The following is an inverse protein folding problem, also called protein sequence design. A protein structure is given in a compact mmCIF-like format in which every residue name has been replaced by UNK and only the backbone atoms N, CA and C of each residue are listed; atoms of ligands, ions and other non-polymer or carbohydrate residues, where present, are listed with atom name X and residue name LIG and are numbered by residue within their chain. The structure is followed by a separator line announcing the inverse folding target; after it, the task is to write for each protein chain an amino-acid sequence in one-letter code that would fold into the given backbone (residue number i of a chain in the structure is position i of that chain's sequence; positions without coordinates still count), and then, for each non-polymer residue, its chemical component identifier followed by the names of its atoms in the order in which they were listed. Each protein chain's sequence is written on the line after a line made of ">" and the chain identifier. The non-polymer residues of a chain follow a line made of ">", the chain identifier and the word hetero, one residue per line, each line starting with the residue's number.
data_IF_578098332190
#
_entry.id   IF_578098332190
#
_cell.length_a   1.000
_cell.length_b   1.000
_cell.length_c   1.000
_cell.angle_alpha   90.00
_cell.angle_beta   90.00
_cell.angle_gamma   90.00
#
_symmetry.space_group_name_H-M   'P 1'
#
loop_
_entity.id
_entity.type
_entity.pdbx_description
1 polymer ?
#
# COMPACT_ATOMS: atom_id res chain seq x y z
N UNK A 1 13.25 21.90 9.72
CA UNK A 1 12.29 21.86 8.96
C UNK A 1 10.79 21.03 8.94
N UNK A 2 10.11 21.72 8.52
CA UNK A 2 8.77 20.79 8.98
C UNK A 2 7.93 20.13 7.29
N UNK A 3 8.86 20.43 5.95
CA UNK A 3 8.76 19.88 5.44
C UNK A 3 8.59 18.64 5.57
N UNK A 4 9.59 17.96 5.70
CA UNK A 4 9.94 16.44 6.43
C UNK A 4 9.09 16.09 6.94
N UNK A 5 8.64 16.56 7.62
CA UNK A 5 7.49 16.02 8.78
C UNK A 5 6.12 16.19 7.94
N UNK A 6 5.64 16.98 7.33
CA UNK A 6 4.64 16.92 6.22
C UNK A 6 4.55 15.66 5.93
N UNK A 7 5.43 15.61 4.97
CA UNK A 7 6.11 14.29 4.17
C UNK A 7 5.53 12.92 4.39
N UNK A 8 6.04 12.57 5.66
CA UNK A 8 6.27 11.32 6.42
C UNK A 8 4.53 11.26 6.38
N UNK A 9 3.86 12.42 7.20
CA UNK A 9 2.47 12.63 7.12
C UNK A 9 1.42 12.49 6.36
N UNK A 10 2.26 12.17 5.45
CA UNK A 10 1.37 12.61 4.15
C UNK A 10 -0.25 12.24 3.97
N UNK A 11 -1.06 12.91 3.46
CA UNK A 11 -2.53 12.29 3.40
C UNK A 11 -2.48 12.80 2.11
N UNK A 12 -2.42 12.24 0.88
CA UNK A 12 -3.12 13.18 -0.11
C UNK A 12 -4.45 12.43 -0.91
N UNK A 13 -5.70 13.08 -0.99
CA UNK A 13 -6.55 13.05 -0.66
C UNK A 13 -6.61 12.75 -2.00
N UNK A 14 -7.34 11.07 -2.85
CA UNK A 14 -7.72 10.70 -3.73
C UNK A 14 -6.51 9.74 -4.61
N UNK A 15 -6.55 9.16 -5.85
CA UNK A 15 -5.33 8.03 -5.75
C UNK A 15 -4.40 8.98 -6.96
N UNK A 16 -3.24 8.75 -6.94
CA UNK A 16 -2.28 8.74 -7.72
C UNK A 16 -1.46 7.55 -7.93
N UNK A 17 -0.56 7.44 -9.44
CA UNK A 17 0.06 6.59 -9.80
C UNK A 17 1.81 6.74 -8.94
N UNK A 18 2.05 5.77 -8.75
CA UNK A 18 3.16 5.47 -7.81
C UNK A 18 4.29 5.95 -8.95
N UNK A 19 5.16 7.24 -9.06
CA UNK A 19 6.14 7.33 -10.48
C UNK A 19 7.61 6.74 -9.82
N UNK A 20 7.91 6.23 -8.60
CA UNK A 20 9.34 5.32 -8.24
C UNK A 20 9.54 4.88 -6.79
N UNK A 21 9.91 4.29 -6.69
CA UNK A 21 10.21 3.49 -5.61
C UNK A 21 11.56 3.24 -5.57
N UNK A 22 12.19 2.95 -3.89
CA UNK A 22 13.39 2.43 -3.35
C UNK A 22 13.76 3.39 -2.87
N UNK A 23 15.41 3.25 -2.07
CA UNK A 23 15.75 4.04 -1.06
C UNK A 23 14.89 4.58 -0.07
N UNK A 24 14.33 3.35 0.47
CA UNK A 24 13.48 3.27 1.46
C UNK A 24 12.07 4.47 1.26
N UNK A 25 11.56 4.63 0.31
CA UNK A 25 10.49 5.22 0.05
C UNK A 25 9.83 5.20 -1.44
N UNK A 26 8.95 6.58 -1.57
CA UNK A 26 8.27 6.19 -2.96
C UNK A 26 8.08 7.71 -3.11
N UNK A 27 7.61 8.04 -4.55
CA UNK A 27 7.29 9.27 -5.16
C UNK A 27 6.20 9.40 -5.77
N UNK A 28 5.31 10.38 -5.68
CA UNK A 28 3.74 10.16 -6.16
C UNK A 28 3.43 11.32 -6.23
N UNK A 29 2.68 12.01 -7.04
CA UNK A 29 2.35 13.26 -6.96
C UNK A 29 3.04 14.77 -6.70
N UNK A 30 3.97 14.55 -7.02
CA UNK A 30 4.79 15.22 -7.08
C UNK A 30 5.74 15.52 -5.81
N UNK A 31 5.38 14.40 -4.90
CA UNK A 31 6.06 13.68 -3.42
C UNK A 31 6.94 12.89 -3.44
N UNK A 32 8.11 13.26 -2.12
CA UNK A 32 8.37 12.21 -2.11
C UNK A 32 8.13 11.80 -0.15
N UNK A 33 8.11 10.38 -0.37
CA UNK A 33 7.69 9.80 0.88
C UNK A 33 8.30 8.68 1.16
N UNK A 34 9.48 9.07 2.92
CA UNK A 34 9.85 8.04 3.28
C UNK A 34 9.06 6.99 4.05
N UNK A 35 9.56 5.38 3.99
CA UNK A 35 8.33 4.55 4.32
C UNK A 35 7.79 3.75 3.35
N UNK A 36 7.12 2.96 4.76
CA UNK A 36 5.68 2.33 3.29
C UNK A 36 4.92 3.17 2.86
N UNK A 37 3.79 2.96 2.46
CA UNK A 37 2.84 3.56 1.79
C UNK A 37 1.39 2.48 1.87
N UNK A 38 0.11 2.79 2.58
CA UNK A 38 -0.97 2.43 2.39
C UNK A 38 -2.19 3.39 1.54
N UNK A 39 -2.18 2.79 0.01
CA UNK A 39 -2.81 3.39 -0.80
C UNK A 39 -4.61 3.09 -0.69
N UNK A 40 -4.98 3.85 -0.52
CA UNK A 40 -6.83 3.46 -0.32
C UNK A 40 -7.60 4.44 -1.22
N UNK A 41 -8.63 3.57 -1.26
CA UNK A 41 -10.26 4.94 -2.11
C UNK A 41 -9.89 6.24 -1.24
N UNK A 42 -9.44 6.79 -0.06
CA UNK A 42 -9.50 8.25 0.63
C UNK A 42 -8.47 8.58 0.08
N UNK A 43 -7.08 7.95 -0.18
CA UNK A 43 -6.15 8.45 -0.62
C UNK A 43 -4.59 7.98 -0.14
N UNK A 44 -3.59 8.55 -0.44
CA UNK A 44 -2.39 7.93 0.05
C UNK A 44 -2.14 8.08 1.13
N UNK A 45 -1.93 7.18 2.11
CA UNK A 45 -1.47 7.21 3.66
C UNK A 45 0.13 6.59 4.07
N UNK A 46 0.75 6.95 4.91
CA UNK A 46 1.89 6.67 5.38
C UNK A 46 1.52 5.76 6.22
N UNK A 47 2.57 4.35 6.21
CA UNK A 47 2.04 2.99 6.84
C UNK A 47 3.37 3.05 7.33
N UNK A 48 2.89 2.28 8.73
CA UNK A 48 3.80 2.21 9.89
C UNK A 48 4.54 0.61 9.47
N UNK A 49 4.24 -0.35 8.92
CA UNK A 49 5.11 -1.71 8.65
C UNK A 49 6.36 -1.62 8.07
N UNK A 50 7.05 -2.19 8.46
CA UNK A 50 8.69 -1.97 7.41
C UNK A 50 8.95 -3.93 7.62
N UNK A 51 8.30 -4.73 7.73
CA UNK A 51 8.64 -6.17 8.00
C UNK A 51 7.88 -6.80 7.53
N UNK A 52 7.83 -7.13 6.17
CA UNK A 52 6.43 -7.72 5.66
C UNK A 52 6.34 -9.36 6.63
N UNK A 53 6.95 -10.10 7.13
CA UNK A 53 6.74 -11.05 7.52
C UNK A 53 6.33 -11.14 9.15
N UNK A 54 6.25 -9.71 9.92
CA UNK A 54 5.21 -9.44 10.49
C UNK A 54 4.38 -8.46 10.53
N UNK A 55 3.21 -8.47 9.53
CA UNK A 55 2.12 -8.22 8.94
C UNK A 55 0.95 -8.53 9.82
N UNK A 56 0.01 -8.06 10.27
CA UNK A 56 -0.99 -7.96 11.06
C UNK A 56 -2.21 -7.35 10.41
N UNK A 57 -3.79 -8.40 11.16
CA UNK A 57 -4.66 -7.60 10.56
C UNK A 57 -4.35 -6.21 11.10
N UNK A 58 -4.31 -5.93 12.44
CA UNK A 58 -4.12 -4.44 12.76
C UNK A 58 -3.63 -3.53 12.30
N UNK A 59 -2.46 -3.95 11.08
CA UNK A 59 -1.98 -2.69 10.62
C UNK A 59 -2.67 -2.64 9.03
N UNK A 60 -4.14 -3.11 8.87
CA UNK A 60 -4.74 -2.93 7.92
C UNK A 60 -6.39 -2.17 8.23
N UNK A 61 -5.92 -1.42 9.58
CA UNK A 61 -7.30 -0.84 10.03
C UNK A 61 -7.96 0.00 9.08
N UNK A 62 -6.71 0.83 8.54
CA UNK A 62 -7.79 1.79 7.48
C UNK A 62 -8.48 1.21 6.48
N UNK A 63 -7.65 0.06 5.75
CA UNK A 63 -8.41 -0.94 4.56
C UNK A 63 -9.53 -1.54 5.02
N UNK A 64 -9.81 -1.64 6.29
CA UNK A 64 -10.94 -2.64 6.53
C UNK A 64 -12.41 -1.89 6.77
N UNK A 65 -11.71 -0.38 7.42
CA UNK A 65 -12.71 1.01 7.35
C UNK A 65 -13.44 1.66 5.72
N UNK A 66 -13.10 1.20 4.47
CA UNK A 66 -13.10 0.96 3.55
C UNK A 66 -13.37 -0.48 2.81
N UNK A 67 -13.48 -1.07 3.59
CA UNK A 67 -13.07 -2.09 2.53
C UNK A 67 -14.67 -2.42 1.32
N UNK A 68 -15.58 -1.98 1.77
CA UNK A 68 -16.44 -2.25 0.64
C UNK A 68 -16.31 -1.31 -0.79
N UNK A 69 -15.29 0.12 -0.72
CA UNK A 69 -14.64 0.28 -1.94
C UNK A 69 -13.69 -0.39 -2.24
N UNK A 70 -13.04 -1.29 -2.16
CA UNK A 70 -12.22 -2.12 -2.32
C UNK A 70 -12.76 -3.27 -2.96
N UNK A 71 -11.91 -3.57 -4.30
CA UNK A 71 -12.30 -5.32 -5.09
C UNK A 71 -10.70 -5.84 -4.82
N UNK A 72 -10.00 -5.07 -4.89
CA UNK A 72 -8.61 -5.94 -4.94
C UNK A 72 -7.56 -4.85 -4.22
N UNK A 73 -6.75 -5.75 -3.41
CA UNK A 73 -5.66 -5.43 -2.35
C UNK A 73 -4.33 -5.92 -2.82
N UNK A 74 -3.67 -5.44 -3.68
CA UNK A 74 -1.95 -5.53 -3.54
C UNK A 74 -1.40 -4.88 -2.68
N UNK A 75 -0.43 -6.64 -2.13
CA UNK A 75 0.52 -6.17 -1.14
C UNK A 75 1.76 -6.24 -1.25
N UNK A 76 2.58 -5.28 -1.38
CA UNK A 76 4.33 -5.20 -1.69
C UNK A 76 5.17 -5.54 -0.32
N UNK A 77 5.23 -7.04 -0.47
CA UNK A 77 6.00 -7.82 0.75
C UNK A 77 7.82 -7.11 0.67
N UNK A 78 7.81 -6.20 -0.52
CA UNK A 78 9.20 -5.94 0.25
C UNK A 78 10.44 -6.51 -1.39
N UNK A 79 11.48 -6.94 -1.28
CA UNK A 79 11.74 -7.31 -2.39
C UNK A 79 11.67 -8.63 -3.03
N UNK A 80 11.15 -9.26 -2.38
CA UNK A 80 11.01 -10.35 -2.60
C UNK A 80 9.38 -11.16 -2.79
N UNK A 81 8.80 -11.66 -3.46
CA UNK A 81 7.28 -12.37 -3.09
C UNK A 81 7.54 -13.20 -2.10
N UNK A 82 7.06 -12.76 -1.34
CA UNK A 82 6.03 -13.91 -0.19
C UNK A 82 4.99 -13.79 0.19
N UNK A 83 4.41 -15.27 1.16
CA UNK A 83 3.15 -15.01 1.06
C UNK A 83 2.42 -14.50 2.22
N UNK A 84 1.37 -13.78 2.50
CA UNK A 84 0.74 -13.64 3.48
C UNK A 84 0.49 -14.53 4.44
N UNK A 85 0.94 -13.80 6.22
CA UNK A 85 0.30 -14.68 6.97
C UNK A 85 -0.27 -14.58 7.17
N UNK A 86 -1.34 -16.24 7.48
CA UNK A 86 -2.21 -16.90 7.70
C UNK A 86 -3.54 -16.21 8.27
N UNK A 87 -3.27 -15.53 9.27
CA UNK A 87 -4.55 -14.96 10.15
C UNK A 87 -4.98 -13.64 9.30
N UNK A 88 -3.80 -12.86 8.81
CA UNK A 88 -4.08 -12.01 8.03
C UNK A 88 -4.62 -12.22 6.70
N UNK A 89 -4.69 -13.19 5.78
CA UNK A 89 -5.44 -13.85 4.91
C UNK A 89 -6.62 -13.97 4.90
N UNK A 90 -6.93 -15.02 6.33
CA UNK A 90 -8.17 -15.32 7.06
C UNK A 90 -9.24 -13.93 6.93
N UNK A 91 -8.60 -12.68 7.53
CA UNK A 91 -9.18 -11.54 7.80
C UNK A 91 -9.60 -10.73 6.84
N UNK A 92 -9.07 -10.61 5.58
CA UNK A 92 -9.14 -10.22 4.46
C UNK A 92 -10.09 -10.93 3.86
N UNK A 93 -10.18 -12.33 3.96
CA UNK A 93 -11.11 -12.92 2.92
C UNK A 93 -12.20 -12.49 3.27
N UNK A 94 -12.39 -12.21 5.02
CA UNK A 94 -13.70 -12.49 5.56
C UNK A 94 -14.69 -11.08 5.35
N UNK A 95 -13.42 -10.31 4.89
CA UNK A 95 -13.98 -8.78 4.71
C UNK A 95 -14.05 -8.80 3.04
N UNK A 96 -14.10 -9.83 2.01
CA UNK A 96 -14.51 -9.83 1.26
C UNK A 96 -13.40 -9.08 0.27
N UNK A 97 -12.27 -8.95 0.16
CA UNK A 97 -11.06 -8.51 -0.25
C UNK A 97 -10.13 -9.49 -0.55
N UNK A 98 -9.95 -9.44 -2.19
CA UNK A 98 -9.20 -10.25 -2.72
C UNK A 98 -7.54 -9.38 -2.81
N UNK A 99 -6.73 -10.00 -2.42
CA UNK A 99 -5.57 -9.79 -1.62
C UNK A 99 -4.78 -10.39 -2.15
N UNK A 100 -3.67 -10.20 -3.34
CA UNK A 100 -2.49 -10.28 -3.92
C UNK A 100 -1.06 -9.81 -3.37
N UNK A 101 -0.46 -10.94 -2.87
CA UNK A 101 0.90 -10.61 -2.67
C UNK A 101 2.15 -10.81 -3.69
N UNK A 102 2.88 -9.64 -3.82
CA UNK A 102 4.42 -10.05 -4.80
C UNK A 102 5.06 -9.03 -3.87
N UNK A 103 5.87 -9.03 -4.61
CA UNK A 103 7.24 -7.48 -4.59
C UNK A 103 6.99 -6.42 -4.63
N UNK A 104 7.65 -5.72 -4.04
CA UNK A 104 7.49 -3.75 -3.77
C UNK A 104 7.03 -4.01 -5.39
N UNK A 105 8.07 -3.62 -5.81
CA UNK A 105 8.45 -3.09 -7.52
C UNK A 105 6.88 -4.12 -8.12
N UNK A 106 6.56 -4.84 -8.06
CA UNK A 106 5.67 -5.53 -8.96
C UNK A 106 4.21 -5.09 -8.20
N UNK A 107 4.04 -5.00 -7.41
CA UNK A 107 2.67 -4.51 -6.99
C UNK A 107 2.55 -2.79 -7.02
N UNK A 108 4.17 -2.08 -7.25
CA UNK A 108 4.05 -0.92 -8.04
C UNK A 108 3.00 -0.85 -9.64
N UNK A 109 4.01 -1.61 -10.17
CA UNK A 109 3.57 -1.41 -11.57
C UNK A 109 1.82 -2.43 -11.40
N UNK A 110 1.30 -2.83 -11.49
CA UNK A 110 0.31 -3.76 -11.44
C UNK A 110 -0.79 -2.52 -10.62
N UNK A 111 -0.56 -1.99 -9.67
CA UNK A 111 -1.55 -1.06 -9.08
C UNK A 111 -1.56 0.12 -10.15
N UNK A 112 -0.55 0.46 -10.69
CA UNK A 112 -0.45 1.75 -11.54
C UNK A 112 -1.35 1.07 -13.03
N UNK A 113 -1.13 0.55 -13.10
CA UNK A 113 -1.60 -0.76 -14.25
C UNK A 113 -3.72 -0.40 -14.22
N UNK A 114 -3.70 -1.19 -12.98
CA UNK A 114 -4.87 -1.09 -12.64
C UNK A 114 -5.53 0.23 -12.10
N UNK A 115 -4.95 1.42 -11.92
CA UNK A 115 -5.36 2.44 -11.53
C UNK A 115 -5.88 3.27 -13.28
N UNK A 116 -4.73 3.18 -13.80
CA UNK A 116 -5.31 3.75 -15.24
C UNK A 116 -6.45 3.03 -15.57
N UNK A 117 -6.85 1.93 -15.17
CA UNK A 117 -8.42 1.19 -16.11
C UNK A 117 -9.36 1.36 -14.92
N UNK A 118 -9.35 2.41 -14.17
CA UNK A 118 -10.14 2.74 -13.08
C UNK A 118 -10.83 1.64 -12.01
N UNK A 119 -10.04 0.92 -11.54
CA UNK A 119 -10.29 -0.37 -11.19
C UNK A 119 -10.12 0.00 -9.52
N UNK A 120 -11.19 -0.85 -8.91
CA UNK A 120 -11.33 -0.33 -7.38
C UNK A 120 -9.92 -1.18 -6.92
N UNK A 121 -9.11 -0.69 -6.67
CA UNK A 121 -7.23 -1.24 -6.24
C UNK A 121 -7.00 -0.59 -5.09
N UNK A 122 -6.52 -1.35 -3.79
CA UNK A 122 -5.91 -0.69 -2.75
C UNK A 122 -4.43 -1.05 -2.94
N UNK A 123 -3.52 -0.53 -1.83
CA UNK A 123 -2.34 -1.43 -2.19
C UNK A 123 -1.16 -0.38 -0.76
N UNK A 124 -0.91 -2.01 -0.38
CA UNK A 124 0.16 -1.73 1.09
C UNK A 124 1.44 -2.31 0.38
N UNK A 125 2.04 -0.76 0.42
CA UNK A 125 3.38 -1.13 -0.18
C UNK A 125 4.49 -1.07 1.45
N UNK A 126 5.11 -2.21 0.93
CA UNK A 126 6.08 -2.13 2.43
C UNK A 126 7.73 -1.49 1.57
N UNK A 127 8.39 -0.76 1.78
CA UNK A 127 8.90 0.46 1.55
C UNK A 127 10.40 -0.78 1.28
N UNK A 128 11.51 -0.38 0.05
CA UNK A 128 12.45 -1.42 -0.29
C UNK A 128 13.34 -0.23 -0.58
N UNK A 129 14.88 -0.58 -0.18
CA UNK A 129 16.00 0.28 -0.56
C UNK A 129 16.15 0.55 -2.22
#
# INVERSE_FOLDING_TARGET
>A
MAKGIIIREAHFPGKAPIEAYGNGGFRFADMSHRGSLLVLPSGIHGWEPADPLALRASDFERLFAEADKVEILLVGMGKDLRPLPAPLRAALKEASISADPMSTGAAVRTYNVLLAEDRAVAAALIAVD
#
